data_IF_745291403881
#
_entry.id   IF_745291403881
#
_cell.length_a   1.000
_cell.length_b   1.000
_cell.length_c   1.000
_cell.angle_alpha   90.00
_cell.angle_beta   90.00
_cell.angle_gamma   90.00
#
_symmetry.space_group_name_H-M   'P 1'
#
loop_
_entity.id
_entity.type
_entity.pdbx_description
1 polymer ?
#
# COMPACT_ATOMS: atom_id res chain seq x y z
N UNK A 1 -8.98 -22.83 -16.66
CA UNK A 1 -8.39 -22.27 -15.27
C UNK A 1 -10.17 -21.25 -14.43
N UNK A 2 -9.80 -21.84 -12.94
CA UNK A 2 -11.16 -21.56 -12.08
C UNK A 2 -11.34 -20.12 -12.47
N UNK A 3 -12.63 -19.30 -12.80
CA UNK A 3 -12.92 -17.81 -12.66
C UNK A 3 -12.33 -17.39 -11.78
N UNK A 4 -11.92 -17.66 -10.45
CA UNK A 4 -11.80 -17.08 -9.14
C UNK A 4 -10.31 -17.18 -9.27
N UNK A 5 -9.87 -18.02 -9.18
CA UNK A 5 -8.37 -18.19 -10.34
C UNK A 5 -7.71 -16.78 -11.07
N UNK A 6 -8.32 -16.77 -12.00
CA UNK A 6 -8.40 -15.95 -13.14
C UNK A 6 -8.33 -14.40 -12.21
N UNK A 7 -9.38 -14.29 -11.54
CA UNK A 7 -9.32 -13.14 -11.15
C UNK A 7 -8.39 -12.80 -9.82
N UNK A 8 -7.53 -13.69 -9.13
CA UNK A 8 -6.84 -13.27 -8.75
C UNK A 8 -5.43 -12.91 -9.11
N UNK A 9 -5.14 -14.11 -10.06
CA UNK A 9 -4.05 -13.63 -11.31
C UNK A 9 -4.07 -12.33 -11.87
N UNK A 10 -5.55 -11.74 -12.18
CA UNK A 10 -5.64 -10.57 -13.36
C UNK A 10 -5.17 -9.47 -12.53
N UNK A 11 -5.52 -9.38 -10.97
CA UNK A 11 -5.19 -8.58 -10.05
C UNK A 11 -4.31 -8.17 -9.15
N UNK A 12 -3.30 -9.10 -9.56
CA UNK A 12 -1.55 -9.62 -8.85
C UNK A 12 -0.68 -9.40 -9.94
N UNK A 13 -0.93 -9.50 -10.72
CA UNK A 13 0.25 -9.78 -12.16
C UNK A 13 0.87 -8.93 -11.87
N UNK A 14 0.51 -7.80 -11.61
CA UNK A 14 1.45 -5.93 -11.55
C UNK A 14 2.14 -6.61 -10.58
N UNK A 15 2.09 -6.84 -9.44
CA UNK A 15 3.17 -7.76 -8.75
C UNK A 15 4.56 -8.04 -8.99
N UNK A 16 4.65 -8.92 -10.34
CA UNK A 16 5.67 -9.48 -10.87
C UNK A 16 6.19 -8.53 -11.64
N UNK A 17 5.85 -7.29 -11.89
CA UNK A 17 6.93 -6.37 -12.36
C UNK A 17 7.67 -6.46 -11.92
N UNK A 18 9.24 -6.62 -12.52
CA UNK A 18 10.76 -6.39 -12.41
C UNK A 18 10.85 -4.94 -12.62
N UNK A 19 11.49 -4.90 -11.37
CA UNK A 19 12.34 -3.59 -11.23
C UNK A 19 13.62 -3.48 -11.96
N UNK A 20 14.21 -4.42 -11.14
CA UNK A 20 15.79 -4.54 -11.77
C UNK A 20 16.01 -6.56 -11.24
N UNK A 21 16.80 -6.47 -12.17
CA UNK A 21 17.13 -7.83 -12.09
C UNK A 21 18.98 -8.13 -12.44
N UNK A 22 19.95 -8.57 -11.50
CA UNK A 22 20.96 -8.66 -12.06
C UNK A 22 21.60 -9.92 -11.60
N UNK A 23 22.19 -11.34 -12.12
CA UNK A 23 22.45 -12.45 -12.04
C UNK A 23 21.80 -13.19 -10.65
N UNK A 24 22.11 -12.78 -9.28
CA UNK A 24 21.56 -13.42 -8.58
C UNK A 24 20.27 -12.54 -7.42
N UNK A 25 20.38 -11.23 -7.70
CA UNK A 25 19.27 -10.29 -7.22
C UNK A 25 18.29 -9.93 -7.90
N UNK A 26 17.42 -9.79 -7.57
CA UNK A 26 16.20 -9.67 -8.33
C UNK A 26 15.45 -8.78 -7.40
N UNK A 27 14.86 -8.00 -8.02
CA UNK A 27 13.71 -6.82 -7.15
C UNK A 27 12.59 -6.90 -8.09
N UNK A 28 11.62 -7.07 -7.85
CA UNK A 28 9.97 -6.84 -8.06
C UNK A 28 9.07 -6.13 -7.25
N UNK A 29 7.83 -5.75 -7.82
CA UNK A 29 6.89 -4.89 -7.10
C UNK A 29 6.42 -6.23 -5.85
N UNK A 30 6.59 -7.36 -5.87
CA UNK A 30 6.70 -8.33 -4.95
C UNK A 30 7.50 -8.27 -3.56
N UNK A 31 8.84 -7.84 -4.09
CA UNK A 31 9.79 -7.68 -3.56
C UNK A 31 9.05 -6.27 -2.26
N UNK A 32 8.64 -5.70 -2.72
CA UNK A 32 8.23 -4.42 -1.93
C UNK A 32 6.83 -4.85 -0.67
N UNK A 33 6.44 -5.90 -1.25
CA UNK A 33 5.67 -6.46 -0.32
C UNK A 33 5.98 -7.12 0.70
N UNK A 34 7.16 -8.11 0.31
CA UNK A 34 7.87 -8.66 1.29
C UNK A 34 8.92 -7.73 2.26
N UNK A 35 9.16 -7.15 1.70
CA UNK A 35 9.87 -5.95 3.07
C UNK A 35 8.78 -5.52 3.70
N UNK A 36 7.64 -4.74 3.34
CA UNK A 36 6.17 -4.41 4.20
C UNK A 36 6.25 -5.63 4.70
N UNK A 37 5.93 -6.70 4.62
CA UNK A 37 5.05 -7.76 5.41
C UNK A 37 6.60 -8.21 6.38
N UNK A 38 7.41 -8.09 5.93
CA UNK A 38 8.60 -8.24 7.27
C UNK A 38 8.53 -7.36 8.24
N UNK A 39 7.96 -5.94 8.02
CA UNK A 39 8.53 -5.09 8.10
C UNK A 39 6.91 -5.27 9.67
N UNK A 40 6.34 -5.22 8.94
CA UNK A 40 4.56 -5.39 9.78
C UNK A 40 5.22 -6.70 10.68
N UNK A 41 5.23 -7.59 10.09
CA UNK A 41 5.36 -8.97 11.15
C UNK A 41 6.26 -8.29 12.13
N UNK A 42 7.13 -7.73 12.11
CA UNK A 42 8.64 -7.53 13.14
C UNK A 42 7.92 -6.87 14.12
N UNK A 43 6.34 -5.68 13.98
CA UNK A 43 6.37 -4.70 14.22
C UNK A 43 5.35 -5.73 15.68
N UNK A 44 4.00 -6.42 14.83
CA UNK A 44 3.49 -7.41 15.46
C UNK A 44 4.10 -8.04 16.69
N UNK A 45 5.59 -8.83 16.13
CA UNK A 45 6.21 -9.60 17.48
C UNK A 45 6.25 -8.90 18.17
N UNK A 46 7.00 -7.45 18.22
CA UNK A 46 7.98 -6.67 18.71
C UNK A 46 6.77 -6.14 20.16
N UNK A 47 5.25 -5.76 19.46
CA UNK A 47 4.33 -5.15 20.44
C UNK A 47 3.47 -6.73 21.59
N UNK A 48 3.46 -7.66 21.10
CA UNK A 48 3.20 -9.02 21.57
C UNK A 48 4.26 -9.19 22.54
N UNK A 49 5.17 -8.43 22.65
CA UNK A 49 7.19 -8.91 23.22
C UNK A 49 7.06 -10.38 22.91
N UNK A 50 7.35 -10.87 22.17
CA UNK A 50 7.54 -12.02 21.70
C UNK A 50 9.12 -12.25 21.67
N UNK A 51 9.76 -13.31 22.27
CA UNK A 51 10.86 -13.93 22.93
C UNK A 51 11.49 -14.26 21.39
N UNK A 52 12.77 -14.21 21.16
CA UNK A 52 13.33 -14.60 19.91
C UNK A 52 12.67 -13.68 18.77
N UNK A 53 12.87 -12.89 18.66
CA UNK A 53 11.19 -12.41 17.78
C UNK A 53 12.61 -12.78 16.03
N UNK A 54 13.28 -12.16 16.06
CA UNK A 54 14.33 -12.77 14.76
C UNK A 54 14.42 -13.84 14.21
N UNK A 55 14.22 -15.02 14.92
CA UNK A 55 13.72 -16.28 14.42
C UNK A 55 12.33 -16.32 14.18
N UNK A 56 11.63 -16.36 14.84
CA UNK A 56 9.89 -16.28 14.58
C UNK A 56 9.56 -15.22 13.35
N UNK A 57 10.23 -14.29 13.19
CA UNK A 57 10.44 -13.56 11.83
C UNK A 57 10.51 -14.30 10.82
N UNK A 58 11.99 -14.82 10.61
CA UNK A 58 12.55 -15.79 9.87
C UNK A 58 11.25 -16.78 9.22
N UNK A 59 11.09 -18.09 10.77
CA UNK A 59 10.16 -19.00 10.27
C UNK A 59 8.97 -18.54 9.83
N UNK A 60 7.90 -17.58 10.36
CA UNK A 60 7.21 -17.19 9.59
C UNK A 60 7.42 -16.65 8.12
N UNK A 61 8.39 -15.85 7.78
CA UNK A 61 8.35 -15.80 5.80
C UNK A 61 8.96 -17.11 5.53
N UNK A 62 9.87 -18.25 6.15
CA UNK A 62 10.16 -19.22 5.48
C UNK A 62 8.49 -20.12 5.06
N UNK A 63 7.77 -20.40 5.73
CA UNK A 63 6.69 -20.73 6.38
C UNK A 63 5.55 -20.28 4.78
N UNK A 64 5.73 -18.96 4.67
CA UNK A 64 5.09 -18.10 4.06
C UNK A 64 5.21 -18.46 2.51
N UNK A 65 6.52 -18.62 2.69
CA UNK A 65 7.34 -18.92 0.88
C UNK A 65 6.90 -20.63 0.47
N UNK A 66 7.33 -21.18 1.70
CA UNK A 66 6.76 -22.85 1.72
C UNK A 66 5.13 -23.04 1.03
N UNK A 67 4.31 -21.95 1.58
CA UNK A 67 2.54 -22.37 1.42
C UNK A 67 2.72 -21.61 -0.01
N UNK A 68 3.77 -20.26 -0.83
CA UNK A 68 3.54 -20.01 -1.52
C UNK A 68 3.88 -21.00 -2.74
N UNK A 69 5.24 -21.60 -2.81
CA UNK A 69 5.51 -22.36 -3.70
C UNK A 69 4.26 -23.89 -3.77
N UNK A 70 4.01 -24.17 -3.05
CA UNK A 70 2.86 -25.17 -2.63
C UNK A 70 2.10 -25.03 -3.59
N UNK A 71 1.23 -23.56 -2.60
CA UNK A 71 0.16 -22.99 -3.78
C UNK A 71 0.16 -23.12 -5.46
N UNK A 72 1.54 -22.32 -5.61
CA UNK A 72 1.93 -22.64 -7.16
C UNK A 72 1.75 -23.63 -8.11
N UNK A 73 2.58 -24.78 -7.14
CA UNK A 73 2.99 -26.10 -7.63
C UNK A 73 1.81 -27.21 -7.55
N UNK A 74 0.74 -26.77 -6.28
CA UNK A 74 0.06 -27.83 -6.25
C UNK A 74 -1.59 -27.44 -7.14
N UNK A 75 -1.69 -26.66 -7.04
CA UNK A 75 -2.84 -26.06 -7.24
C UNK A 75 -3.38 -25.91 -9.23
N UNK A 76 -2.43 -24.41 -9.14
CA UNK A 76 -2.49 -23.55 -10.03
C UNK A 76 -2.04 -23.39 -11.40
N UNK A 77 -0.73 -23.71 -11.73
CA UNK A 77 0.05 -23.26 -13.21
C UNK A 77 -0.26 -22.20 -13.15
N UNK A 78 -1.18 -20.89 -12.13
CA UNK A 78 -1.13 -19.69 -12.76
C UNK A 78 -0.13 -18.77 -13.09
N UNK A 79 0.94 -18.83 -12.55
CA UNK A 79 2.41 -18.18 -12.02
C UNK A 79 3.25 -18.90 -12.81
N UNK A 80 4.73 -18.24 -13.27
CA UNK A 80 5.92 -18.95 -13.60
C UNK A 80 6.42 -19.54 -12.23
N UNK A 81 6.80 -20.73 -12.24
CA UNK A 81 7.50 -21.54 -11.41
C UNK A 81 8.71 -20.65 -10.89
N UNK A 82 8.62 -19.84 -9.32
CA UNK A 82 9.60 -19.03 -8.56
C UNK A 82 11.13 -19.97 -8.94
N UNK A 83 12.03 -19.73 -9.02
CA UNK A 83 13.13 -20.22 -9.02
C UNK A 83 13.61 -19.71 -7.83
N UNK A 84 14.65 -21.03 -7.53
CA UNK A 84 14.70 -21.18 -5.57
C UNK A 84 15.75 -19.72 -5.35
N UNK A 85 16.36 -18.68 -6.44
CA UNK A 85 16.62 -17.53 -5.93
C UNK A 85 15.58 -16.62 -5.48
N UNK A 86 14.25 -16.71 -6.05
CA UNK A 86 13.43 -15.82 -5.86
C UNK A 86 12.71 -15.72 -4.44
N UNK A 87 12.73 -17.40 -3.71
CA UNK A 87 12.26 -17.58 -2.74
C UNK A 87 13.43 -16.95 -1.34
N UNK A 88 14.89 -17.15 -1.73
CA UNK A 88 15.98 -16.72 -0.76
C UNK A 88 15.53 -15.27 -0.98
N UNK A 89 15.58 -14.52 -2.16
CA UNK A 89 15.58 -12.79 -2.24
C UNK A 89 14.19 -12.47 -1.20
N UNK A 90 13.29 -13.29 -1.02
CA UNK A 90 11.89 -12.48 -0.45
C UNK A 90 11.73 -13.01 0.59
N UNK A 91 12.64 -13.57 1.56
CA UNK A 91 13.22 -14.23 2.81
C UNK A 91 13.92 -13.21 2.93
N UNK A 92 14.92 -13.01 2.28
CA UNK A 92 16.08 -12.08 2.38
C UNK A 92 15.48 -10.38 2.96
N UNK A 93 14.23 -10.20 1.53
CA UNK A 93 13.98 -8.76 1.59
C UNK A 93 13.33 -8.43 3.07
N UNK A 94 11.98 -9.59 3.22
CA UNK A 94 11.20 -9.52 4.24
C UNK A 94 12.02 -9.04 5.82
N UNK A 95 13.30 -10.10 5.98
CA UNK A 95 14.09 -9.88 6.70
C UNK A 95 14.52 -8.73 7.40
N UNK A 96 15.48 -7.69 5.62
CA UNK A 96 15.56 -6.42 5.81
C UNK A 96 14.54 -5.70 6.57
N UNK A 97 13.21 -5.73 6.05
CA UNK A 97 11.93 -5.02 6.33
C UNK A 97 12.20 -4.90 7.96
N UNK A 98 11.89 -6.08 8.89
CA UNK A 98 12.43 -6.34 9.95
C UNK A 98 13.40 -5.47 10.76
N UNK A 99 14.19 -5.42 9.80
CA UNK A 99 15.62 -4.90 10.21
C UNK A 99 15.42 -3.21 10.08
N UNK A 100 14.80 -2.80 9.51
CA UNK A 100 14.66 -1.67 9.22
C UNK A 100 13.91 -0.97 10.68
N UNK A 101 12.60 -1.76 10.42
CA UNK A 101 11.65 -1.11 11.86
C UNK A 101 12.36 -1.78 13.18
N UNK A 102 12.97 -2.77 13.40
CA UNK A 102 13.75 -2.69 14.39
C UNK A 102 14.86 -1.35 14.91
N UNK A 103 15.27 -1.22 13.57
CA UNK A 103 16.55 0.37 13.96
C UNK A 103 15.70 1.11 14.33
N UNK A 104 14.58 1.72 13.75
CA UNK A 104 13.68 2.76 13.86
C UNK A 104 13.26 2.54 15.31
N UNK A 105 12.86 1.03 15.61
CA UNK A 105 12.56 1.49 17.00
C UNK A 105 13.87 1.35 18.49
N UNK A 106 15.08 1.61 17.89
CA UNK A 106 16.16 1.72 19.09
C UNK A 106 16.43 2.87 18.36
N UNK A 107 15.80 3.21 17.53
CA UNK A 107 16.67 5.34 17.10
C UNK A 107 15.60 5.96 17.61
N UNK A 108 14.28 5.34 17.58
CA UNK A 108 12.88 6.61 18.41
C UNK A 108 12.73 5.26 20.11
N UNK A 109 13.59 5.74 21.24
CA UNK A 109 13.56 4.53 21.71
C UNK A 109 12.45 5.82 22.97
N UNK A 110 12.50 6.76 22.80
CA UNK A 110 11.44 7.52 23.16
C UNK A 110 10.04 7.53 22.78
N UNK A 111 9.76 6.63 21.41
CA UNK A 111 8.41 6.41 21.18
C UNK A 111 7.90 7.85 20.23
N UNK A 112 8.56 8.96 20.15
CA UNK A 112 8.66 10.32 19.53
C UNK A 112 7.64 10.68 17.96
N UNK A 113 8.08 9.42 17.47
CA UNK A 113 8.36 9.40 16.21
C UNK A 113 7.28 7.97 15.57
N UNK A 114 6.59 7.74 16.64
CA UNK A 114 5.76 6.35 16.27
C UNK A 114 4.36 6.34 15.28
N UNK A 115 3.64 7.78 16.05
CA UNK A 115 2.83 8.02 15.14
C UNK A 115 3.01 8.59 13.92
N UNK A 116 4.01 9.22 13.94
CA UNK A 116 4.15 9.58 12.30
C UNK A 116 4.78 8.19 11.28
N UNK A 117 5.33 7.28 12.20
CA UNK A 117 5.54 5.80 10.91
C UNK A 117 4.49 5.22 11.04
N UNK A 118 3.14 4.78 11.77
CA UNK A 118 2.38 4.75 11.36
C UNK A 118 1.52 5.66 10.23
N UNK A 119 1.29 6.91 10.35
CA UNK A 119 0.78 7.69 9.39
C UNK A 119 1.54 7.18 8.07
N UNK A 120 2.67 7.40 8.11
CA UNK A 120 3.64 7.12 6.59
C UNK A 120 3.12 5.66 6.23
N UNK A 121 3.48 4.65 6.85
CA UNK A 121 2.93 3.36 6.94
C UNK A 121 1.52 3.12 6.29
N UNK A 122 0.47 3.81 6.69
CA UNK A 122 -1.07 3.61 6.20
C UNK A 122 -0.62 4.41 5.05
N UNK A 123 -0.45 5.60 4.86
CA UNK A 123 -0.63 6.54 3.51
C UNK A 123 0.07 5.64 2.20
N UNK A 124 1.11 5.49 2.56
CA UNK A 124 2.29 4.80 1.38
C UNK A 124 1.27 3.40 1.16
N UNK A 125 1.04 2.62 2.27
CA UNK A 125 0.58 0.89 1.71
C UNK A 125 -0.74 1.40 0.98
N UNK A 126 -2.11 1.86 1.45
CA UNK A 126 -3.33 2.23 0.48
C UNK A 126 -2.83 2.74 -0.74
N UNK A 127 -2.02 3.66 -0.55
CA UNK A 127 -2.17 4.07 -2.31
C UNK A 127 -0.86 3.24 -3.09
N UNK A 128 -0.37 2.49 -2.77
CA UNK A 128 0.70 1.25 -3.23
C UNK A 128 -0.71 0.28 -3.40
N UNK A 129 -0.99 -0.39 -2.78
CA UNK A 129 -2.29 -1.54 -3.00
C UNK A 129 -3.06 -0.97 -4.05
N UNK A 130 -3.64 0.56 -4.13
CA UNK A 130 -5.08 1.13 -4.77
C UNK A 130 -3.75 1.41 -6.33
N UNK A 131 -3.31 1.88 -6.63
CA UNK A 131 -2.17 2.56 -7.29
C UNK A 131 -2.02 1.20 -8.67
N UNK A 132 -1.41 0.10 -8.22
CA UNK A 132 -1.35 -0.93 -8.49
C UNK A 132 -2.16 -1.55 -9.02
N UNK A 133 -3.42 -2.04 -8.20
CA UNK A 133 -4.56 -2.84 -8.64
C UNK A 133 -5.03 -2.03 -9.95
N UNK A 134 -5.12 -0.64 -9.41
CA UNK A 134 -6.42 0.38 -10.66
C UNK A 134 -5.44 -0.11 -11.96
N UNK A 135 -4.33 0.21 -11.75
CA UNK A 135 -3.53 0.54 -13.07
C UNK A 135 -3.37 1.55 -13.69
N UNK A 136 -3.48 2.63 -12.91
CA UNK A 136 -3.07 4.20 -13.56
C UNK A 136 -2.24 4.37 -14.76
N UNK A 137 -2.97 5.22 -15.80
CA UNK A 137 -2.17 5.57 -16.98
C UNK A 137 -2.74 6.49 -17.30
N UNK A 138 -1.83 7.56 -17.46
CA UNK A 138 -2.62 9.07 -17.81
C UNK A 138 -1.69 9.28 -19.20
N UNK A 139 -2.07 10.64 -19.79
CA UNK A 139 -1.74 11.01 -21.14
C UNK A 139 -0.10 11.72 -21.21
N UNK A 140 0.08 11.76 -19.61
CA UNK A 140 1.17 12.18 -19.83
C UNK A 140 2.40 11.61 -19.19
N UNK A 141 3.60 10.34 -20.08
CA UNK A 141 4.11 9.48 -20.43
C UNK A 141 5.26 9.46 -19.08
N UNK A 142 5.70 10.47 -18.83
CA UNK A 142 6.69 10.50 -17.97
C UNK A 142 5.99 10.03 -16.56
N UNK A 143 4.93 9.95 -15.98
CA UNK A 143 4.78 9.49 -14.82
C UNK A 143 4.54 8.20 -14.87
N UNK A 144 4.17 7.29 -16.24
CA UNK A 144 3.89 6.23 -16.18
C UNK A 144 5.12 5.03 -16.29
N UNK A 145 5.01 4.62 -14.91
CA UNK A 145 6.21 3.57 -15.32
C UNK A 145 5.22 1.68 -15.38
N UNK A 146 6.13 0.61 -16.11
CA UNK A 146 5.31 -0.51 -15.93
C UNK A 146 4.30 -0.52 -14.50
N UNK A 147 3.04 -0.93 -14.22
CA UNK A 147 2.09 -0.83 -13.60
C UNK A 147 1.82 -0.21 -12.45
N UNK A 148 3.03 1.17 -11.93
CA UNK A 148 2.90 2.11 -11.28
C UNK A 148 2.57 3.57 -12.23
N UNK A 149 1.58 4.52 -12.06
CA UNK A 149 1.56 5.76 -11.89
C UNK A 149 2.59 6.39 -11.09
N UNK A 150 3.55 6.99 -11.21
CA UNK A 150 4.06 7.86 -9.99
C UNK A 150 3.60 8.78 -9.61
N UNK A 151 2.77 9.94 -10.51
CA UNK A 151 1.75 11.06 -10.02
C UNK A 151 0.57 10.65 -9.45
N UNK A 152 -0.73 9.56 -9.69
CA UNK A 152 -1.25 8.63 -9.15
C UNK A 152 -0.94 8.32 -7.27
N UNK A 153 0.36 7.68 -7.41
CA UNK A 153 1.07 7.57 -6.02
C UNK A 153 1.33 8.44 -5.10
N UNK A 154 1.78 9.23 -5.65
CA UNK A 154 1.90 10.86 -5.05
C UNK A 154 1.07 10.98 -4.99
N UNK A 155 0.14 11.34 -5.17
CA UNK A 155 -1.28 12.16 -4.79
C UNK A 155 -2.24 11.49 -4.14
N UNK A 156 -2.41 10.12 -4.01
CA UNK A 156 -2.83 9.39 -2.71
C UNK A 156 -2.14 9.17 -1.66
N UNK A 157 -0.78 8.95 -1.83
CA UNK A 157 0.01 9.36 -0.59
C UNK A 157 -0.01 10.58 0.36
N UNK A 158 0.06 11.65 -0.43
CA UNK A 158 -0.13 12.82 0.37
C UNK A 158 -1.63 13.30 0.76
N UNK A 159 -2.48 12.71 -0.21
CA UNK A 159 -3.54 12.49 0.77
C UNK A 159 -3.87 12.01 1.64
N UNK A 160 -3.30 10.71 1.81
CA UNK A 160 -3.52 9.91 3.19
C UNK A 160 -3.16 10.61 4.06
N UNK A 161 -1.90 10.85 4.15
CA UNK A 161 -1.30 11.86 5.17
C UNK A 161 -2.28 12.80 5.62
N UNK A 162 -2.63 14.04 4.58
CA UNK A 162 -3.56 14.52 4.91
C UNK A 162 -4.94 14.42 5.84
N UNK A 163 -5.52 13.69 5.25
CA UNK A 163 -6.98 12.53 5.98
C UNK A 163 -6.44 12.27 7.12
N UNK A 164 -5.34 11.73 7.51
CA UNK A 164 -4.57 10.96 9.07
C UNK A 164 -4.43 11.84 9.85
N UNK A 165 -4.01 13.35 9.08
CA UNK A 165 -3.45 14.38 10.07
C UNK A 165 -4.48 14.81 10.56
N UNK A 166 -5.64 15.53 9.35
CA UNK A 166 -6.86 16.17 9.53
C UNK A 166 -7.82 14.92 10.97
N UNK A 167 -7.67 13.41 10.73
CA UNK A 167 -8.24 12.95 11.48
C UNK A 167 -7.78 12.84 12.94
N UNK A 168 -6.49 12.64 13.37
CA UNK A 168 -5.68 13.01 14.62
C UNK A 168 -6.14 14.21 15.34
N UNK A 169 -6.15 15.42 14.79
CA UNK A 169 -6.41 16.68 15.18
C UNK A 169 -7.64 16.67 15.64
N UNK A 170 -8.62 16.56 14.87
CA UNK A 170 -9.95 16.40 15.19
C UNK A 170 -10.27 15.48 16.22
N UNK A 171 -10.11 13.91 15.97
CA UNK A 171 -10.09 13.38 17.28
C UNK A 171 -10.11 13.24 18.32
N UNK A 172 -8.98 14.22 18.62
CA UNK A 172 -8.33 14.57 20.13
C UNK A 172 -9.10 15.79 19.97
N UNK A 173 -10.35 16.80 19.58
CA UNK A 173 -11.02 17.68 20.19
C UNK A 173 -12.65 17.52 19.94
N UNK A 174 -13.17 16.59 19.27
CA UNK A 174 -14.60 16.91 19.10
C UNK A 174 -15.15 15.54 18.76
N UNK A 175 -14.43 14.50 19.18
CA UNK A 175 -15.10 13.00 19.27
C UNK A 175 -14.85 12.66 18.01
N UNK A 176 -14.88 11.20 17.94
CA UNK A 176 -14.86 10.31 16.55
C UNK A 176 -15.38 10.34 15.15
N UNK A 177 -16.95 10.66 15.46
CA UNK A 177 -17.82 11.01 14.07
C UNK A 177 -17.46 11.82 13.49
N UNK A 178 -17.04 13.45 14.14
CA UNK A 178 -16.19 14.82 13.52
C UNK A 178 -14.98 14.58 12.80
N UNK A 179 -14.69 13.34 13.71
CA UNK A 179 -12.83 13.23 13.10
C UNK A 179 -12.68 12.48 11.97
N UNK A 180 -14.03 11.80 11.27
CA UNK A 180 -14.19 11.11 10.30
C UNK A 180 -14.69 11.74 9.45
N UNK A 181 -16.02 12.45 9.79
CA UNK A 181 -16.85 13.19 8.84
C UNK A 181 -16.07 14.20 8.27
N UNK A 182 -15.54 15.03 9.00
CA UNK A 182 -15.03 16.60 8.49
C UNK A 182 -13.59 16.43 7.59
N UNK A 183 -12.67 15.34 7.72
CA UNK A 183 -11.45 15.25 6.81
C UNK A 183 -12.38 14.10 5.42
N UNK A 184 -13.55 13.74 5.34
CA UNK A 184 -14.12 13.12 4.82
C UNK A 184 -14.81 14.38 3.30
N UNK A 185 -15.18 15.23 3.73
CA UNK A 185 -15.67 16.46 3.23
C UNK A 185 -14.72 17.09 2.86
N UNK A 186 -13.23 17.33 3.36
CA UNK A 186 -12.32 18.40 3.23
C UNK A 186 -11.74 17.19 1.79
N UNK A 187 -11.19 16.56 2.25
CA UNK A 187 -11.02 15.44 0.91
C UNK A 187 -12.09 15.49 -0.19
N UNK A 188 -13.24 15.49 -0.30
CA UNK A 188 -14.04 15.25 -1.58
C UNK A 188 -14.01 16.69 -2.02
N UNK A 189 -13.89 18.19 -1.32
CA UNK A 189 -14.17 18.99 -2.22
C UNK A 189 -12.56 19.59 -2.64
N UNK A 190 -11.19 18.64 -2.21
CA UNK A 190 -9.74 18.99 -2.53
C UNK A 190 -9.86 18.54 -3.81
N UNK A 191 -10.62 16.86 -3.92
CA UNK A 191 -10.54 15.77 -4.93
C UNK A 191 -11.23 16.50 -6.11
N UNK A 192 -12.11 17.01 -5.79
CA UNK A 192 -12.57 17.53 -6.98
C UNK A 192 -12.09 19.26 -7.39
N UNK A 193 -11.51 19.63 -6.56
CA UNK A 193 -10.46 20.97 -7.36
C UNK A 193 -9.10 19.99 -7.76
N UNK A 194 -8.86 19.08 -7.24
CA UNK A 194 -7.48 18.35 -8.30
C UNK A 194 -7.81 18.16 -9.08
N UNK A 195 -9.11 16.86 -9.85
CA UNK A 195 -9.61 16.52 -10.90
C UNK A 195 -9.50 17.63 -11.41
N UNK A 196 -10.30 18.78 -11.14
CA UNK A 196 -10.95 19.62 -12.18
C UNK A 196 -9.20 20.08 -12.76
N UNK A 197 -8.55 20.66 -12.48
CA UNK A 197 -7.41 21.45 -12.53
C UNK A 197 -6.59 20.22 -13.14
N UNK A 198 -6.13 19.22 -12.60
CA UNK A 198 -5.59 17.95 -13.62
C UNK A 198 -6.22 17.60 -15.11
N UNK A 199 -7.55 17.83 -15.08
CA UNK A 199 -8.12 17.13 -16.29
C UNK A 199 -8.12 18.57 -17.32
N UNK A 200 -8.62 19.43 -16.92
CA UNK A 200 -9.35 20.98 -17.38
C UNK A 200 -7.81 21.80 -17.99
N UNK A 201 -6.89 21.73 -16.84
CA UNK A 201 -5.74 23.03 -16.78
C UNK A 201 -4.40 21.72 -17.46
N UNK A 202 -4.64 20.98 -16.90
CA UNK A 202 -2.81 20.40 -17.02
C UNK A 202 -3.04 18.99 -18.35
N UNK A 203 -4.60 18.94 -18.69
CA UNK A 203 -4.16 17.95 -20.14
C UNK A 203 -4.49 16.64 -19.62
N UNK A 204 -3.99 16.53 -18.23
CA UNK A 204 -3.14 15.09 -17.47
C UNK A 204 -4.85 14.61 -17.30
N UNK A 205 -4.79 13.24 -18.25
CA UNK A 205 -6.05 12.71 -18.50
C UNK A 205 -5.89 11.48 -17.98
N UNK A 206 -6.55 10.59 -16.96
CA UNK A 206 -6.60 8.82 -17.05
C UNK A 206 -7.25 8.45 -18.56
N UNK A 207 -6.44 7.34 -18.47
CA UNK A 207 -6.68 6.79 -19.89
C UNK A 207 -7.04 5.18 -20.14
N UNK A 208 -6.66 4.42 -18.53
CA UNK A 208 -6.73 2.90 -18.60
C UNK A 208 -8.03 2.42 -18.54
N UNK A 209 -9.09 3.38 -18.41
CA UNK A 209 -10.63 2.24 -18.03
C UNK A 209 -11.63 3.19 -18.93
N UNK A 210 -11.90 4.29 -19.48
CA UNK A 210 -12.40 5.24 -20.49
C UNK A 210 -13.25 6.29 -19.08
N UNK A 211 -13.20 7.21 -19.64
CA UNK A 211 -13.58 8.56 -19.13
C UNK A 211 -15.55 8.60 -19.09
N UNK A 212 -15.68 7.75 -17.75
CA UNK A 212 -17.11 7.91 -17.70
C UNK A 212 -17.48 9.47 -16.75
N UNK A 213 -17.67 10.17 -17.52
CA UNK A 213 -18.19 11.62 -16.64
C UNK A 213 -18.96 11.50 -15.65
N UNK A 214 -18.56 12.30 -13.85
CA UNK A 214 -19.38 11.92 -12.90
C UNK A 214 -19.18 13.27 -12.26
N UNK A 215 -20.49 13.81 -11.57
CA UNK A 215 -20.75 15.06 -11.02
C UNK A 215 -20.07 16.46 -11.91
N UNK A 216 -21.01 17.17 -12.60
CA UNK A 216 -20.77 17.75 -13.73
C UNK A 216 -19.48 17.84 -14.87
N UNK A 217 -19.25 16.67 -15.14
CA UNK A 217 -17.63 16.69 -15.86
C UNK A 217 -16.44 16.97 -15.50
N UNK A 218 -16.34 16.41 -14.00
CA UNK A 218 -15.29 16.73 -12.88
C UNK A 218 -14.65 15.98 -13.17
N UNK A 219 -15.15 14.52 -12.45
CA UNK A 219 -14.22 13.21 -12.44
C UNK A 219 -14.47 12.09 -13.25
N UNK A 220 -13.29 12.29 -13.50
CA UNK A 220 -13.53 11.28 -14.85
C UNK A 220 -12.73 9.90 -14.76
N UNK A 221 -13.47 8.25 -14.86
CA UNK A 221 -12.83 7.14 -14.89
C UNK A 221 -14.04 6.26 -14.43
N UNK A 222 -13.42 5.13 -14.31
CA UNK A 222 -14.40 4.12 -13.81
C UNK A 222 -15.35 3.68 -13.03
N UNK A 223 -16.46 3.10 -12.62
CA UNK A 223 -17.21 2.80 -11.13
C UNK A 223 -16.60 2.44 -10.24
N UNK A 224 -15.08 1.83 -10.19
CA UNK A 224 -14.97 1.13 -9.12
C UNK A 224 -13.57 2.72 -8.59
N UNK A 225 -13.52 3.19 -9.54
CA UNK A 225 -12.31 4.48 -8.74
C UNK A 225 -13.00 5.46 -8.15
N UNK A 226 -14.69 5.55 -8.72
CA UNK A 226 -15.54 6.49 -7.85
C UNK A 226 -16.08 6.31 -6.73
N UNK A 227 -15.74 4.76 -6.29
CA UNK A 227 -15.88 3.86 -5.41
C UNK A 227 -15.28 4.09 -4.75
N UNK A 228 -13.62 3.55 -5.22
CA UNK A 228 -13.08 3.73 -3.67
C UNK A 228 -12.65 5.38 -3.96
N UNK A 229 -12.85 6.51 -4.47
CA UNK A 229 -12.82 7.99 -4.16
C UNK A 229 -13.80 8.08 -2.79
N UNK A 230 -15.18 7.68 -2.87
CA UNK A 230 -16.03 7.88 -1.93
C UNK A 230 -15.14 7.34 -0.32
N UNK A 231 -14.88 5.69 -0.63
CA UNK A 231 -14.27 4.85 0.90
C UNK A 231 -13.07 5.40 0.92
N UNK A 232 -12.01 6.13 0.19
CA UNK A 232 -10.64 6.22 0.91
C UNK A 232 -10.18 6.22 2.10
N UNK A 233 -11.22 7.92 2.27
CA UNK A 233 -10.36 8.09 3.65
C UNK A 233 -11.07 7.11 4.84
N UNK A 234 -11.72 6.24 4.83
CA UNK A 234 -12.02 5.25 5.58
C UNK A 234 -10.79 3.68 5.60
N UNK A 235 -10.41 3.68 4.68
CA UNK A 235 -8.94 2.83 4.38
C UNK A 235 -8.16 3.34 5.18
N UNK A 236 -7.68 4.53 4.70
CA UNK A 236 -6.31 5.33 5.32
C UNK A 236 -6.48 5.62 7.06
N UNK A 237 -7.87 5.99 6.88
CA UNK A 237 -8.40 5.90 8.48
C UNK A 237 -7.97 4.79 9.11
N UNK A 238 -8.78 3.39 9.09
CA UNK A 238 -8.99 2.23 9.96
C UNK A 238 -7.26 1.57 9.71
N UNK A 239 -6.50 2.08 8.40
CA UNK A 239 -5.21 0.79 8.45
C UNK A 239 -4.01 1.90 9.64
N UNK A 240 -4.59 3.62 9.90
CA UNK A 240 -3.77 4.22 10.37
C UNK A 240 -3.93 3.68 11.80
N UNK A 241 -5.15 3.66 12.13
CA UNK A 241 -5.63 3.51 13.84
C UNK A 241 -5.35 1.98 14.09
N UNK A 242 -5.12 0.90 13.04
CA UNK A 242 -4.75 0.18 13.26
C UNK A 242 -3.25 -0.11 13.82
N UNK A 243 -2.54 0.46 12.64
CA UNK A 243 -0.75 0.34 13.04
C UNK A 243 -0.45 1.27 14.54
N UNK A 244 -1.40 2.16 14.46
CA UNK A 244 -1.08 3.38 15.97
C UNK A 244 -0.95 2.49 16.99
N UNK A 245 -2.36 1.61 17.11
CA UNK A 245 -2.61 0.94 17.80
C UNK A 245 -1.92 -0.13 18.45
N UNK A 246 -1.07 -0.62 17.51
CA UNK A 246 0.18 -1.41 17.77
C UNK A 246 0.98 -0.81 18.46
N UNK A 247 1.62 0.60 17.35
CA UNK A 247 2.60 1.05 18.44
C UNK A 247 2.37 1.84 19.19
N UNK A 248 1.43 2.00 19.64
CA UNK A 248 1.07 2.62 20.95
C UNK A 248 1.46 2.15 22.23
N UNK A 249 2.64 0.93 22.11
CA UNK A 249 3.66 0.10 23.19
C UNK A 249 4.38 1.12 23.02
N UNK A 250 5.18 1.87 22.83
CA UNK A 250 6.53 2.35 22.07
C UNK A 250 6.40 3.70 22.60
N UNK A 251 5.22 4.45 23.00
CA UNK A 251 4.95 5.81 23.67
C UNK A 251 5.38 5.82 24.83
#
# INVERSE_FOLDING_TARGET
>A
MNPFFQNIRDNTEWLYGVIFEYKWFYYDFWSLVHLWSGAIIFIVLSACNVKRRWLKLLLILCVFEVVETLFFIAILNLFKPEKGVDVVNDIVIGMLGGALMYAFFKWDDTGKYTKFLALFISAITIAFIWVGWYGYNYTISFFNSPYVNWWALSCWTVSGAAIILLFSNFKAKKGAFFAITFPWLIYLVLLFAVEYIAYHLLSLREITQGATPLIFDIVHGSRIMHIFYVTAPLFFIGLFVLINSLLEKYE
#
